data_IF_777893563055
#
_entry.id   IF_777893563055
#
_cell.length_a   1.000
_cell.length_b   1.000
_cell.length_c   1.000
_cell.angle_alpha   90.00
_cell.angle_beta   90.00
_cell.angle_gamma   90.00
#
_symmetry.space_group_name_H-M   'P 1'
#
loop_
_entity.id
_entity.type
_entity.pdbx_description
1 polymer ?
#
# COMPACT_ATOMS: atom_id res chain seq x y z
N UNK A 1 13.62 12.76 9.76
CA UNK A 1 12.94 12.05 8.86
C UNK A 1 12.53 11.72 7.57
N UNK A 2 12.62 12.37 6.51
CA UNK A 2 11.70 12.50 5.33
C UNK A 2 11.47 11.55 4.53
N UNK A 3 10.26 11.18 4.26
CA UNK A 3 9.27 9.72 3.38
C UNK A 3 9.16 9.67 2.03
N UNK A 4 9.83 9.57 1.36
CA UNK A 4 9.47 9.76 -0.17
C UNK A 4 8.35 8.22 -0.32
N UNK A 5 7.20 8.53 -0.88
CA UNK A 5 6.33 7.45 -1.00
C UNK A 5 6.45 7.29 -2.91
N UNK A 6 6.66 6.34 -3.03
CA UNK A 6 6.70 6.10 -5.07
C UNK A 6 5.87 4.72 -4.93
N UNK A 7 4.78 4.72 -6.01
CA UNK A 7 4.08 3.81 -6.23
C UNK A 7 4.77 2.76 -7.86
N UNK A 8 4.71 1.40 -7.23
CA UNK A 8 5.16 0.76 -8.46
C UNK A 8 4.75 0.13 -9.26
N UNK A 9 5.18 -0.24 -10.46
CA UNK A 9 4.39 -0.88 -11.85
C UNK A 9 3.24 -1.65 -11.20
N UNK A 10 3.07 -2.76 -10.54
CA UNK A 10 2.08 -3.70 -10.05
C UNK A 10 1.41 -2.70 -9.19
N UNK A 11 1.28 -2.10 -8.24
CA UNK A 11 0.54 -1.03 -7.04
C UNK A 11 -0.22 -0.09 -8.41
N UNK A 12 0.89 0.71 -9.31
CA UNK A 12 -0.57 1.19 -10.56
C UNK A 12 -1.44 0.58 -11.32
N UNK A 13 -1.29 -0.39 -11.19
CA UNK A 13 -1.38 -1.70 -12.62
C UNK A 13 -3.48 -1.91 -11.98
N UNK A 14 -2.98 -2.34 -10.67
CA UNK A 14 -4.22 -3.04 -9.31
C UNK A 14 -4.52 -1.81 -9.04
N UNK A 15 -4.56 -0.65 -8.60
CA UNK A 15 -4.77 1.04 -8.37
C UNK A 15 -5.71 0.88 -9.71
N UNK A 16 -5.42 1.44 -11.14
CA UNK A 16 -6.88 1.73 -12.20
C UNK A 16 -7.41 0.89 -11.92
N UNK A 17 -7.33 -0.52 -11.72
CA UNK A 17 -8.36 -1.38 -11.85
C UNK A 17 -9.48 -0.72 -11.30
N UNK A 18 -9.20 -0.92 -9.91
CA UNK A 18 -10.21 -0.56 -8.57
C UNK A 18 -10.31 0.65 -8.76
N UNK A 19 -9.80 1.53 -8.97
CA UNK A 19 -10.67 3.16 -9.41
C UNK A 19 -11.41 3.10 -10.70
N UNK A 20 -11.34 2.06 -11.41
CA UNK A 20 -12.65 1.83 -12.42
C UNK A 20 -13.72 1.56 -11.74
N UNK A 21 -13.80 0.83 -10.55
CA UNK A 21 -14.75 0.30 -9.97
C UNK A 21 -14.78 0.99 -8.53
N UNK A 22 -14.66 1.74 -7.93
CA UNK A 22 -14.56 2.55 -6.93
C UNK A 22 -14.26 4.04 -7.07
N UNK A 23 -15.73 5.30 -7.34
CA UNK A 23 -15.56 6.35 -7.45
C UNK A 23 -14.43 7.19 -6.54
N UNK A 24 -14.56 6.94 -5.11
CA UNK A 24 -13.88 7.54 -4.01
C UNK A 24 -12.46 6.69 -3.81
N UNK A 25 -11.82 6.38 -4.47
CA UNK A 25 -10.50 5.49 -4.52
C UNK A 25 -9.40 6.65 -4.16
N UNK A 26 -9.39 7.95 -5.74
CA UNK A 26 -9.03 9.05 -5.57
C UNK A 26 -8.42 9.68 -4.21
N UNK A 27 -9.48 9.65 -3.18
CA UNK A 27 -9.82 10.59 -2.02
C UNK A 27 -9.15 9.51 -0.91
N UNK A 28 -9.28 8.28 -1.11
CA UNK A 28 -8.91 7.38 -0.17
C UNK A 28 -7.45 7.32 -0.21
N UNK A 29 -6.79 7.03 -1.29
CA UNK A 29 -5.61 7.30 -1.65
C UNK A 29 -4.87 8.65 -0.96
N UNK A 30 -5.81 9.54 -1.04
CA UNK A 30 -5.20 10.76 -0.63
C UNK A 30 -4.65 10.66 0.83
N UNK A 31 -6.08 10.46 1.58
CA UNK A 31 -6.24 10.01 2.95
C UNK A 31 -4.51 8.97 3.75
N UNK A 32 -5.04 7.89 2.62
CA UNK A 32 -3.40 7.15 2.67
C UNK A 32 -2.09 7.63 2.82
N UNK A 33 -2.07 8.46 1.50
CA UNK A 33 -0.81 9.43 1.73
C UNK A 33 -0.27 10.18 2.92
N UNK A 34 -1.71 10.79 3.54
CA UNK A 34 -1.86 11.57 4.89
C UNK A 34 -1.28 11.28 5.61
N UNK A 35 -1.98 9.69 5.80
CA UNK A 35 -1.06 8.98 7.30
C UNK A 35 0.17 8.30 6.71
N UNK A 36 0.46 8.02 5.80
CA UNK A 36 1.88 8.01 5.77
C UNK A 36 3.28 8.91 5.88
N UNK A 37 2.56 10.31 5.22
CA UNK A 37 3.39 11.79 5.60
C UNK A 37 3.48 11.39 6.97
N UNK A 38 2.25 11.50 7.69
CA UNK A 38 2.26 12.09 9.08
C UNK A 38 2.73 10.32 10.05
N UNK A 39 2.67 9.12 9.54
CA UNK A 39 3.02 8.11 9.88
C UNK A 39 3.85 7.09 9.36
N UNK A 40 5.00 7.09 8.96
CA UNK A 40 5.76 6.48 7.95
C UNK A 40 6.02 4.94 8.28
N UNK A 41 5.56 4.55 9.41
CA UNK A 41 5.54 3.51 9.95
C UNK A 41 3.50 2.99 10.12
N UNK A 42 2.82 3.73 9.73
CA UNK A 42 1.76 2.74 9.31
C UNK A 42 1.35 1.58 9.17
N UNK A 43 0.42 0.82 9.69
CA UNK A 43 -0.09 -0.46 9.23
C UNK A 43 0.77 -1.47 10.33
N UNK A 44 0.62 -2.99 9.89
CA UNK A 44 1.14 -3.85 10.39
C UNK A 44 2.26 -4.52 9.67
N UNK A 45 3.62 -4.20 10.51
CA UNK A 45 4.38 -5.15 10.09
C UNK A 45 4.94 -6.64 9.56
N UNK A 46 5.43 -6.82 8.43
CA UNK A 46 5.26 -8.45 7.75
C UNK A 46 6.34 -8.60 7.93
N UNK A 47 7.65 -8.07 8.36
CA UNK A 47 8.68 -8.10 8.75
C UNK A 47 9.87 -7.72 7.37
N UNK A 48 10.79 -7.90 7.08
CA UNK A 48 11.64 -7.08 6.35
C UNK A 48 11.75 -5.89 5.65
N UNK A 49 11.22 -5.00 6.04
CA UNK A 49 11.03 -3.63 6.06
C UNK A 49 9.16 -3.36 4.99
N UNK A 50 8.32 -4.76 5.00
CA UNK A 50 7.39 -4.89 4.24
C UNK A 50 6.20 -4.70 5.33
N UNK A 51 5.36 -3.57 5.17
CA UNK A 51 3.97 -3.52 5.79
C UNK A 51 2.67 -3.80 4.69
N UNK A 52 1.67 -3.85 5.68
CA UNK A 52 0.21 -4.19 5.15
C UNK A 52 -0.20 -3.21 5.80
N UNK A 53 -1.17 -1.72 4.99
CA UNK A 53 -1.80 -0.83 5.45
C UNK A 53 -3.17 -1.30 4.89
N UNK A 54 -4.04 -1.20 5.87
CA UNK A 54 -5.62 -1.02 5.77
C UNK A 54 -6.42 0.07 5.90
N UNK A 55 -6.69 -0.13 4.14
CA UNK A 55 -7.01 1.61 3.68
C UNK A 55 -8.79 1.09 3.77
N UNK A 56 -9.59 2.35 3.68
CA UNK A 56 -11.02 1.87 3.68
C UNK A 56 -11.22 2.33 2.36
N UNK A 57 -12.32 1.94 1.36
CA UNK A 57 -13.08 2.69 0.31
C UNK A 57 -14.34 2.86 0.36
N UNK A 58 -14.12 4.38 0.54
CA UNK A 58 -15.58 4.86 1.07
C UNK A 58 -16.93 4.57 -0.04
N UNK A 59 -16.44 4.20 -1.29
CA UNK A 59 -17.33 3.91 -1.83
C UNK A 59 -18.31 2.73 -1.72
N UNK A 60 -17.46 2.20 -0.60
CA UNK A 60 -18.11 0.83 0.05
C UNK A 60 -19.07 0.97 1.18
N UNK A 61 -18.64 2.51 1.70
CA UNK A 61 -19.43 2.75 3.13
C UNK A 61 -19.28 1.56 3.98
N UNK A 62 -18.53 0.51 4.62
CA UNK A 62 -18.38 -0.86 5.30
C UNK A 62 -16.87 -1.01 6.19
N UNK A 63 -16.20 0.54 6.09
CA UNK A 63 -15.27 1.13 6.70
C UNK A 63 -13.71 -0.03 6.41
N UNK A 64 -12.65 0.51 7.07
CA UNK A 64 -11.24 -0.61 7.00
C UNK A 64 -11.39 -1.97 7.35
N UNK A 65 -12.64 -2.66 7.50
CA UNK A 65 -12.26 -4.02 7.63
C UNK A 65 -12.78 -4.66 6.24
N UNK A 66 -13.49 -3.68 5.42
CA UNK A 66 -13.98 -4.52 3.93
C UNK A 66 -13.43 -3.62 2.65
N UNK A 67 -12.22 -2.74 3.18
CA UNK A 67 -11.43 -2.40 2.16
C UNK A 67 -10.40 -2.53 1.66
N UNK A 68 -9.69 -1.97 1.22
CA UNK A 68 -8.06 -2.57 0.46
C UNK A 68 -7.16 -2.69 1.27
N UNK A 69 -6.71 -4.05 1.07
CA UNK A 69 -5.20 -3.74 1.61
C UNK A 69 -3.82 -3.26 0.75
N UNK A 70 -3.07 -2.14 0.91
CA UNK A 70 -1.84 -1.71 0.71
C UNK A 70 -0.58 -2.53 1.42
N UNK A 71 -0.35 -3.20 0.18
CA UNK A 71 1.49 -3.39 0.87
C UNK A 71 2.46 -2.35 0.28
N UNK A 72 3.15 -2.29 0.95
CA UNK A 72 4.31 -1.41 1.08
C UNK A 72 5.81 -2.06 1.22
N UNK A 73 6.61 -1.69 0.84
CA UNK A 73 8.16 -1.93 1.31
C UNK A 73 8.76 -1.04 1.23
N UNK A 74 9.28 -0.23 2.59
CA UNK A 74 9.68 0.56 3.29
C UNK A 74 11.64 0.28 3.57
N UNK A 75 12.87 1.46 3.54
CA UNK A 75 13.93 1.55 3.35
C UNK A 75 14.49 2.80 3.78
N UNK A 76 15.42 2.80 4.34
CA UNK A 76 15.81 3.58 4.77
C UNK A 76 17.26 3.83 3.87
N UNK A 77 17.48 5.45 3.04
CA UNK A 77 18.73 5.58 2.46
C UNK A 77 19.64 6.32 2.97
N UNK A 78 19.62 6.78 4.08
CA UNK A 78 20.70 7.41 4.60
C UNK A 78 19.56 7.82 6.18
N UNK A 79 20.51 8.33 7.13
CA UNK A 79 19.79 8.98 8.48
C UNK A 79 18.51 9.55 8.59
N UNK A 80 18.64 10.92 7.71
CA UNK A 80 17.33 11.31 7.44
C UNK A 80 16.53 11.43 6.41
N UNK A 81 16.69 10.46 5.55
CA UNK A 81 16.10 9.72 4.04
C UNK A 81 15.10 8.60 4.43
N UNK A 82 13.73 8.39 4.26
CA UNK A 82 13.75 6.80 3.54
C UNK A 82 12.52 6.86 2.65
N UNK A 83 12.60 5.93 1.95
CA UNK A 83 11.20 5.48 0.80
C UNK A 83 10.62 4.19 0.81
N UNK A 84 9.11 4.45 1.05
CA UNK A 84 7.66 4.02 0.99
C UNK A 84 7.79 3.61 -0.64
N UNK A 85 8.01 2.28 -0.73
CA UNK A 85 7.60 2.11 -1.90
C UNK A 85 5.97 1.03 -2.01
N UNK A 86 4.83 1.43 -2.63
CA UNK A 86 3.55 0.85 -2.68
C UNK A 86 3.75 -0.19 -4.01
N UNK A 87 4.09 -1.38 -2.85
CA UNK A 87 4.38 -2.49 -4.25
C UNK A 87 3.21 -3.14 -4.56
N UNK A 88 2.03 -2.98 -3.75
CA UNK A 88 0.40 -3.96 -4.29
C UNK A 88 -0.69 -3.35 -3.51
N UNK A 89 -1.38 -3.48 -4.04
CA UNK A 89 -2.77 -3.04 -3.11
C UNK A 89 -3.99 -4.11 -3.93
N UNK A 90 -4.90 -4.64 -3.32
CA UNK A 90 -5.93 -5.28 -3.53
C UNK A 90 -7.11 -5.28 -2.51
N UNK A 91 -8.31 -5.38 -3.12
CA UNK A 91 -9.76 -4.92 -2.13
C UNK A 91 -9.63 -6.60 -1.77
N UNK A 92 -10.31 -6.98 -0.28
CA UNK A 92 -10.50 -8.08 0.95
C UNK A 92 -11.64 -8.28 0.12
N UNK A 93 -12.88 -7.96 -0.40
CA UNK A 93 -13.81 -8.84 -1.20
C UNK A 93 -13.36 -9.67 -2.52
N UNK A 94 -12.38 -9.06 -2.91
CA UNK A 94 -12.10 -9.93 -4.33
C UNK A 94 -10.80 -10.47 -3.87
N UNK A 95 -9.85 -10.69 -3.32
CA UNK A 95 -9.04 -11.24 -2.52
C UNK A 95 -9.14 -11.15 -1.04
N UNK A 96 -9.05 -12.44 -0.33
CA UNK A 96 -8.73 -12.34 1.24
C UNK A 96 -7.98 -12.18 1.63
N UNK A 97 -6.40 -13.09 1.18
CA UNK A 97 -5.56 -12.52 1.54
C UNK A 97 -4.31 -12.81 0.24
N UNK A 98 -3.11 -12.10 0.37
CA UNK A 98 -1.89 -12.16 -0.70
C UNK A 98 -0.52 -13.41 0.60
N UNK A 99 -0.37 -14.35 -0.39
CA UNK A 99 0.81 -14.99 -0.07
C UNK A 99 2.15 -14.61 0.49
N UNK A 100 2.55 -14.79 1.21
CA UNK A 100 4.08 -14.52 1.51
C UNK A 100 5.12 -14.68 0.39
N UNK A 101 5.12 -15.36 -0.48
CA UNK A 101 5.66 -15.83 -1.71
C UNK A 101 5.67 -15.08 -2.59
N UNK A 102 4.35 -14.17 -3.02
CA UNK A 102 3.71 -12.99 -3.70
C UNK A 102 4.44 -12.01 -3.32
N UNK A 103 4.35 -11.59 -2.10
CA UNK A 103 4.86 -10.41 -1.09
C UNK A 103 6.44 -10.53 -1.81
N UNK A 104 7.14 -11.82 -1.51
CA UNK A 104 8.96 -11.73 -1.70
C UNK A 104 9.20 -11.29 -3.39
N UNK A 105 8.40 -12.29 -3.98
CA UNK A 105 8.17 -11.64 -5.31
C UNK A 105 8.09 -10.42 -5.68
N UNK A 106 7.04 -9.85 -5.54
CA UNK A 106 6.90 -8.18 -5.72
C UNK A 106 7.75 -7.19 -5.05
N UNK A 107 8.51 -7.74 -4.07
CA UNK A 107 9.85 -7.46 -3.17
C UNK A 107 11.25 -7.29 -4.41
N UNK A 108 11.31 -8.19 -4.35
CA UNK A 108 12.18 -8.57 -5.67
C UNK A 108 12.32 -7.64 -7.29
N UNK A 109 10.72 -7.53 -7.71
CA UNK A 109 10.57 -6.72 -8.63
C UNK A 109 11.24 -5.15 -8.37
N UNK A 110 10.98 -5.04 -6.97
CA UNK A 110 11.40 -3.20 -6.37
C UNK A 110 12.86 -3.36 -6.21
N UNK A 111 13.86 -4.45 -5.84
CA UNK A 111 14.98 -4.28 -5.72
C UNK A 111 15.71 -4.30 -6.77
N UNK A 112 15.23 -4.68 -8.08
CA UNK A 112 15.90 -5.11 -9.81
C UNK A 112 16.16 -3.91 -10.45
#
# INVERSE_FOLDING_TARGET
MNYRIIPQKHFLKELKRLAKKYHSLKQDLQALQNELSSNPSAGIDLGCGIRKIRMAIGSKNKGKSHGARVITYTYTVNDTEGIINLIYIYDKEERESITDNEIKWLVKEVER
#
